data_IF_303041506202
#
_entry.id   IF_303041506202
#
_cell.length_a   1.000
_cell.length_b   1.000
_cell.length_c   1.000
_cell.angle_alpha   90.00
_cell.angle_beta   90.00
_cell.angle_gamma   90.00
#
_symmetry.space_group_name_H-M   'P 1'
#
loop_
_entity.id
_entity.type
_entity.pdbx_description
1 polymer ?
#
# COMPACT_ATOMS: atom_id res chain seq x y z
N UNK A 1 -1.40 -13.62 3.13
CA UNK A 1 -2.52 -14.27 3.71
C UNK A 1 -3.07 -13.50 4.74
N UNK A 2 -2.71 -12.24 5.07
CA UNK A 2 -3.78 -10.87 5.96
C UNK A 2 -4.47 -10.66 5.03
N UNK A 3 -4.53 -10.49 3.63
CA UNK A 3 -5.71 -10.27 2.19
C UNK A 3 -6.64 -11.00 2.44
N UNK A 4 -6.77 -12.09 2.80
CA UNK A 4 -7.87 -13.17 2.99
C UNK A 4 -8.65 -13.21 4.39
N UNK A 5 -8.23 -12.87 5.38
CA UNK A 5 -8.73 -13.30 6.39
C UNK A 5 -9.46 -11.65 6.68
N UNK A 6 -9.57 -10.53 6.12
CA UNK A 6 -10.22 -9.18 5.64
C UNK A 6 -10.72 -9.04 5.36
N UNK A 7 -11.59 -9.86 4.37
CA UNK A 7 -12.60 -9.07 3.33
C UNK A 7 -14.27 -9.43 3.72
N UNK A 8 -14.13 -10.12 4.67
CA UNK A 8 -15.58 -10.86 4.93
C UNK A 8 -16.63 -10.83 5.22
N UNK A 9 -15.85 -9.89 6.86
CA UNK A 9 -16.90 -10.16 8.01
C UNK A 9 -16.92 -9.15 8.93
N UNK A 10 -16.53 -7.82 8.82
CA UNK A 10 -16.07 -6.83 9.45
C UNK A 10 -16.95 -5.46 8.87
N UNK A 11 -18.05 -5.12 9.62
CA UNK A 11 -18.89 -4.23 8.95
C UNK A 11 -18.69 -3.19 7.85
N UNK A 12 -19.71 -2.73 6.55
CA UNK A 12 -18.95 -2.52 5.34
C UNK A 12 -18.19 -0.97 5.41
N UNK A 13 -18.44 -0.84 6.90
CA UNK A 13 -17.97 0.93 7.63
C UNK A 13 -16.18 0.54 7.93
N UNK A 14 -15.81 -0.75 8.17
CA UNK A 14 -14.39 -0.43 8.67
C UNK A 14 -13.53 -1.13 7.73
N UNK A 15 -12.35 -0.71 6.89
CA UNK A 15 -11.37 -0.89 6.70
C UNK A 15 -10.61 -1.54 7.37
N UNK A 16 -11.14 -3.57 7.78
CA UNK A 16 -10.62 -3.90 9.09
C UNK A 16 -8.48 -4.02 8.65
N UNK A 17 -8.61 -3.85 6.94
CA UNK A 17 -6.77 -3.16 6.99
C UNK A 17 -6.08 -2.13 8.12
N UNK A 18 -6.91 -1.42 7.88
CA UNK A 18 -6.33 -0.31 8.76
C UNK A 18 -5.98 -0.85 9.97
N UNK A 19 -6.27 -1.33 10.57
CA UNK A 19 -6.29 -1.82 12.07
C UNK A 19 -5.49 -3.13 12.02
N UNK A 20 -5.31 -4.07 11.55
CA UNK A 20 -5.32 -5.60 11.71
C UNK A 20 -3.54 -5.28 10.90
N UNK A 21 -3.24 -4.49 9.83
CA UNK A 21 -1.91 -4.70 9.36
C UNK A 21 -1.31 -4.10 10.03
N UNK A 22 -1.41 -2.52 10.59
CA UNK A 22 -0.50 -2.32 11.65
C UNK A 22 -0.40 -2.99 13.19
N UNK A 23 -1.45 -3.64 13.49
CA UNK A 23 -1.42 -4.49 14.78
C UNK A 23 -0.36 -5.73 14.43
N UNK A 24 -0.30 -6.61 13.50
CA UNK A 24 0.35 -7.47 12.98
C UNK A 24 2.13 -7.19 13.05
N UNK A 25 1.91 -6.14 12.23
CA UNK A 25 3.23 -5.25 12.17
C UNK A 25 4.29 -4.93 13.55
N UNK A 26 3.52 -4.12 14.54
CA UNK A 26 3.59 -4.22 15.91
C UNK A 26 4.34 -4.98 16.47
N UNK A 27 3.83 -6.55 15.98
CA UNK A 27 4.24 -7.46 17.39
C UNK A 27 5.67 -8.03 16.91
N UNK A 28 6.30 -8.00 18.48
CA UNK A 28 7.73 -7.81 18.87
C UNK A 28 8.36 -8.47 18.03
N UNK A 29 8.23 -10.31 17.33
CA UNK A 29 8.79 -10.82 16.77
C UNK A 29 9.00 -10.52 15.32
N UNK A 30 7.70 -9.75 14.86
CA UNK A 30 7.80 -8.94 13.53
C UNK A 30 8.91 -7.69 13.40
N UNK A 31 9.16 -6.98 14.59
CA UNK A 31 9.91 -5.59 14.44
C UNK A 31 11.47 -5.87 14.81
N UNK A 32 11.74 -7.14 15.47
CA UNK A 32 12.74 -7.85 15.89
C UNK A 32 13.98 -8.42 14.78
N UNK A 33 12.36 -9.05 13.61
CA UNK A 33 12.83 -9.97 12.71
C UNK A 33 13.31 -9.42 11.30
N UNK A 34 12.09 -8.63 11.15
CA UNK A 34 11.88 -8.17 9.78
C UNK A 34 12.73 -6.79 9.27
N UNK A 35 13.89 -6.84 8.89
CA UNK A 35 15.28 -6.22 8.78
C UNK A 35 15.55 -5.64 7.11
N UNK A 36 14.35 -6.11 6.04
CA UNK A 36 14.51 -5.73 5.02
C UNK A 36 12.90 -5.60 4.21
N UNK A 37 12.53 -5.09 3.79
CA UNK A 37 11.28 -5.07 2.66
C UNK A 37 11.39 -5.29 1.37
N UNK A 38 11.06 -5.49 0.46
CA UNK A 38 11.16 -5.84 -0.67
C UNK A 38 9.42 -5.78 -1.26
N UNK A 39 9.42 -4.76 -2.43
CA UNK A 39 8.51 -4.59 -2.89
C UNK A 39 8.09 -4.38 -4.68
N UNK A 40 7.81 -5.67 -5.36
CA UNK A 40 7.70 -5.72 -6.34
C UNK A 40 6.92 -4.52 -7.50
N UNK A 41 7.56 -3.73 -7.82
CA UNK A 41 6.51 -2.94 -8.55
C UNK A 41 7.25 -3.33 -10.46
N UNK A 42 7.49 -4.44 -10.78
CA UNK A 42 7.73 -4.52 -12.14
C UNK A 42 6.36 -4.50 -12.92
N UNK A 43 5.81 -4.93 -12.49
CA UNK A 43 4.25 -4.66 -13.15
C UNK A 43 3.57 -4.71 -12.09
N UNK A 44 2.51 -3.33 -11.88
CA UNK A 44 2.06 -2.85 -11.20
C UNK A 44 0.40 -2.59 -11.49
N UNK A 45 -0.70 -2.94 -10.54
CA UNK A 45 -1.86 -2.34 -10.72
C UNK A 45 -2.49 -1.18 -9.99
N UNK A 46 -3.20 0.01 -10.48
CA UNK A 46 -3.75 1.01 -9.97
C UNK A 46 -4.99 0.71 -9.63
N UNK A 47 -5.47 -0.23 -10.38
CA UNK A 47 -7.06 -0.32 -9.23
C UNK A 47 -7.28 -1.72 -9.68
N UNK A 48 -8.71 -1.99 -8.91
CA UNK A 48 -9.72 -3.52 -9.43
C UNK A 48 -8.73 -4.51 -8.73
N UNK A 49 -7.75 -4.03 -7.50
CA UNK A 49 -7.18 -5.59 -7.52
C UNK A 49 -7.88 -5.87 -6.20
N UNK A 50 -7.87 -7.14 -5.32
CA UNK A 50 -6.20 -7.68 -5.80
C UNK A 50 -6.32 -8.95 -6.75
N UNK A 51 -7.12 -9.15 -7.63
CA UNK A 51 -7.55 -10.07 -9.05
C UNK A 51 -6.74 -10.00 -9.92
N UNK A 52 -6.06 -8.58 -10.03
CA UNK A 52 -4.83 -8.45 -11.02
C UNK A 52 -6.01 -8.17 -12.67
N UNK A 53 -6.66 -7.31 -13.27
CA UNK A 53 -7.12 -6.95 -14.10
C UNK A 53 -6.43 -6.18 -15.36
N UNK A 54 -6.21 -6.71 -16.40
CA UNK A 54 -5.06 -6.55 -17.04
C UNK A 54 -5.36 -4.85 -17.64
N UNK A 55 -6.51 -4.23 -17.54
CA UNK A 55 -6.94 -3.01 -18.08
C UNK A 55 -6.42 -2.42 -16.96
N UNK A 56 -6.00 -2.47 -15.45
CA UNK A 56 -5.67 -1.85 -14.98
C UNK A 56 -4.19 -1.76 -14.76
N UNK A 57 -3.50 -2.69 -15.08
CA UNK A 57 -1.91 -3.07 -15.04
C UNK A 57 -1.36 -2.15 -15.75
N UNK A 58 0.39 -2.03 -15.23
CA UNK A 58 0.92 -1.24 -16.35
C UNK A 58 2.60 -2.11 -15.60
N UNK A 59 3.01 -1.70 -16.76
CA UNK A 59 5.00 -1.80 -16.56
C UNK A 59 4.96 -0.56 -15.71
N UNK A 60 5.38 -0.90 -14.33
CA UNK A 60 6.43 0.32 -13.53
C UNK A 60 7.58 0.06 -13.67
N UNK A 61 8.27 -1.30 -14.00
CA UNK A 61 9.50 -1.51 -14.07
C UNK A 61 10.56 -0.92 -12.64
N UNK A 62 9.97 -1.21 -11.47
CA UNK A 62 10.78 -0.71 -10.51
C UNK A 62 10.81 -1.92 -9.19
N UNK A 63 11.97 -2.17 -8.96
CA UNK A 63 11.65 -2.92 -7.34
C UNK A 63 12.21 -1.58 -6.17
N UNK A 64 11.52 -1.87 -5.10
CA UNK A 64 11.37 -1.10 -4.11
C UNK A 64 12.29 -1.70 -2.60
N UNK A 65 13.11 -1.00 -1.96
CA UNK A 65 13.89 -1.87 -0.89
C UNK A 65 13.57 -1.20 -0.16
N UNK A 66 13.41 -1.31 1.49
CA UNK A 66 13.24 0.01 2.52
C UNK A 66 13.50 -1.00 3.49
N UNK A 67 14.36 -0.40 5.03
CA UNK A 67 13.98 -0.70 6.57
C UNK A 67 13.00 -0.75 6.92
N UNK A 68 12.71 0.66 6.23
CA UNK A 68 11.01 0.65 7.30
C UNK A 68 9.87 0.13 6.48
N UNK A 69 9.28 -0.02 7.10
CA UNK A 69 8.10 -0.90 6.10
C UNK A 69 6.69 0.68 5.62
N UNK A 70 6.37 1.68 6.57
CA UNK A 70 5.81 2.76 6.46
C UNK A 70 6.05 3.40 5.31
N UNK A 71 7.80 3.85 4.93
CA UNK A 71 7.97 4.56 4.54
C UNK A 71 8.24 4.06 2.44
N UNK A 72 7.95 2.86 3.12
CA UNK A 72 8.48 2.00 1.84
C UNK A 72 6.73 1.91 0.91
N UNK A 73 5.71 1.71 1.96
CA UNK A 73 3.81 2.04 1.63
C UNK A 73 4.13 3.25 1.23
N UNK A 74 4.11 4.28 1.59
CA UNK A 74 3.70 5.70 1.31
C UNK A 74 4.40 6.08 -0.45
N UNK A 75 5.53 5.36 -0.53
CA UNK A 75 6.28 5.12 -1.69
C UNK A 75 5.71 4.64 -2.84
N UNK A 76 5.30 3.59 -2.52
CA UNK A 76 4.35 2.64 -3.46
C UNK A 76 2.76 3.40 -3.86
N UNK A 77 2.10 4.15 -2.63
CA UNK A 77 1.02 4.81 -2.68
C UNK A 77 1.15 5.64 -3.66
N UNK A 78 2.10 6.80 -3.40
CA UNK A 78 2.91 7.83 -4.53
C UNK A 78 2.76 7.17 -6.08
N UNK A 79 3.58 6.30 -6.37
CA UNK A 79 3.38 5.92 -7.33
C UNK A 79 2.39 5.21 -7.84
N UNK A 80 1.27 4.70 -7.25
CA UNK A 80 0.05 4.29 -7.47
C UNK A 80 -0.77 5.52 -7.64
N UNK A 81 -0.74 6.62 -7.11
CA UNK A 81 -1.30 7.93 -7.69
C UNK A 81 -1.26 8.67 -8.61
N UNK A 82 -0.01 8.52 -8.34
CA UNK A 82 0.25 9.45 -10.03
C UNK A 82 0.21 8.97 -11.48
N UNK A 83 0.01 7.14 -11.33
CA UNK A 83 -0.78 6.46 -12.04
C UNK A 83 -1.64 6.64 -12.39
N UNK A 84 -2.96 6.81 -11.28
CA UNK A 84 -4.08 7.05 -11.17
C UNK A 84 -4.47 8.32 -11.52
N UNK A 85 -3.89 9.45 -11.65
CA UNK A 85 -3.83 11.07 -11.96
C UNK A 85 -3.74 10.96 -13.69
N UNK A 86 -2.90 10.26 -14.20
CA UNK A 86 -2.78 10.16 -14.97
C UNK A 86 -3.60 9.71 -15.81
N UNK A 87 -4.54 8.44 -15.64
CA UNK A 87 -5.79 7.68 -15.69
C UNK A 87 -6.99 8.86 -15.55
N UNK A 88 -6.68 9.83 -15.39
CA UNK A 88 -8.08 10.64 -14.52
C UNK A 88 -9.00 10.30 -13.67
N UNK A 89 -8.43 9.59 -12.53
CA UNK A 89 -8.65 8.94 -11.92
C UNK A 89 -8.40 9.21 -10.65
N UNK A 90 -9.53 9.60 -8.70
CA UNK A 90 -9.08 9.98 -7.69
C UNK A 90 -7.92 8.91 -7.31
N UNK A 91 -7.15 9.64 -6.32
CA UNK A 91 -6.20 9.07 -5.24
C UNK A 91 -7.16 8.04 -4.48
N UNK A 92 -6.03 6.88 -4.57
CA UNK A 92 -6.69 5.66 -3.87
C UNK A 92 -7.40 5.81 -2.70
N UNK A 93 -6.67 7.02 -1.57
CA UNK A 93 -7.36 7.26 -0.19
C UNK A 93 -8.87 8.12 -0.38
N UNK A 94 -8.87 8.64 -1.87
CA UNK A 94 -10.08 8.96 -2.08
C UNK A 94 -11.55 8.49 -2.89
N UNK A 95 -10.91 7.07 -3.13
CA UNK A 95 -11.41 6.04 -4.24
C UNK A 95 -12.99 5.77 -3.85
N UNK A 96 -13.74 5.45 -4.52
CA UNK A 96 -15.29 4.83 -4.06
C UNK A 96 -14.90 3.54 -4.76
N UNK A 97 -16.00 2.99 -4.01
CA UNK A 97 -16.58 1.15 -4.97
C UNK A 97 -16.90 1.56 -6.23
N UNK A 98 -16.93 0.59 -7.00
CA UNK A 98 -16.95 0.77 -8.42
C UNK A 98 -17.49 -0.56 -9.07
N UNK A 99 -17.82 -1.02 -10.29
CA UNK A 99 -17.75 -2.55 -10.67
C UNK A 99 -16.47 -2.91 -10.66
N UNK A 100 -15.02 -2.26 -10.91
CA UNK A 100 -13.88 -3.11 -10.88
C UNK A 100 -13.18 -3.57 -9.66
N UNK A 101 -13.97 -2.19 -8.63
CA UNK A 101 -13.50 -2.80 -7.02
C UNK A 101 -14.47 -2.80 -6.26
N UNK A 102 -15.01 -3.60 -5.47
CA UNK A 102 -16.33 -3.30 -4.30
C UNK A 102 -15.77 -3.07 -3.39
N UNK A 103 -14.44 -3.00 -3.11
CA UNK A 103 -14.27 -2.18 -1.81
C UNK A 103 -14.51 -0.68 -1.16
N UNK A 104 -15.00 -0.69 0.29
CA UNK A 104 -15.22 0.60 0.68
C UNK A 104 -14.31 0.93 0.83
N UNK A 105 -13.88 2.19 0.84
CA UNK A 105 -12.82 3.23 1.71
C UNK A 105 -11.58 2.67 1.57
N UNK A 106 -10.75 3.68 1.65
CA UNK A 106 -9.48 3.95 2.26
C UNK A 106 -8.60 2.82 2.08
N UNK A 107 -8.04 2.57 1.35
CA UNK A 107 -7.12 1.04 1.27
C UNK A 107 -5.81 1.83 2.03
N UNK A 108 -5.35 2.74 1.97
CA UNK A 108 -4.06 3.37 2.25
C UNK A 108 -3.95 3.67 4.28
N UNK A 109 -5.18 3.70 4.90
CA UNK A 109 -5.28 3.91 6.20
C UNK A 109 -4.20 3.10 7.17
N UNK A 110 -3.94 2.20 7.27
CA UNK A 110 -3.23 1.53 7.35
C UNK A 110 -1.60 2.07 7.55
N UNK A 111 -1.55 2.60 6.67
CA UNK A 111 -0.07 3.09 6.13
C UNK A 111 -0.07 4.38 7.40
N UNK A 112 -1.33 5.45 7.50
CA UNK A 112 -1.51 6.57 8.16
C UNK A 112 -1.01 5.77 9.54
N UNK A 113 -1.84 5.00 9.96
CA UNK A 113 -2.52 4.56 11.37
C UNK A 113 -0.97 3.68 11.70
N UNK A 114 -0.20 3.11 11.22
CA UNK A 114 1.53 2.51 11.11
C UNK A 114 2.16 3.98 11.54
N UNK A 115 2.06 4.83 10.67
CA UNK A 115 2.76 5.85 11.27
C UNK A 115 2.77 6.50 12.58
N UNK A 116 1.54 6.89 13.05
CA UNK A 116 1.00 7.18 14.30
C UNK A 116 1.46 6.25 15.38
N UNK A 117 1.65 4.94 14.69
CA UNK A 117 1.90 3.97 15.92
C UNK A 117 3.28 3.85 15.78
N UNK A 118 4.17 4.71 15.40
CA UNK A 118 5.77 4.87 15.46
C UNK A 118 6.36 3.31 14.75
N UNK A 119 5.72 2.67 14.09
CA UNK A 119 5.98 1.41 13.23
C UNK A 119 6.66 1.91 11.99
N UNK A 120 7.09 3.05 11.41
CA UNK A 120 7.98 3.61 10.16
C UNK A 120 7.91 4.90 10.48
N UNK A 121 8.33 5.70 9.13
CA UNK A 121 8.38 7.03 8.85
C UNK A 121 7.31 7.46 7.58
N UNK A 122 6.23 8.15 7.90
CA UNK A 122 4.55 8.60 7.62
C UNK A 122 5.21 9.89 6.60
N UNK A 123 5.70 10.91 7.58
CA UNK A 123 6.12 11.92 6.74
C UNK A 123 7.27 11.75 5.66
N UNK A 124 6.73 12.41 4.11
CA UNK A 124 6.81 12.34 3.44
C UNK A 124 8.52 13.19 3.36
N UNK A 125 8.63 14.94 4.27
CA UNK A 125 9.67 15.19 4.50
C UNK A 125 11.06 14.81 4.97
N UNK A 126 10.37 13.28 5.87
CA UNK A 126 11.80 12.55 6.62
C UNK A 126 11.75 10.94 5.53
N UNK A 127 11.37 11.13 4.15
CA UNK A 127 11.60 9.79 3.94
C UNK A 127 12.80 10.06 2.41
N UNK A 128 14.09 9.29 2.69
CA UNK A 128 14.79 9.77 1.43
C UNK A 128 14.92 8.69 0.83
N UNK A 129 14.29 9.17 -0.31
CA UNK A 129 13.98 7.92 -1.72
C UNK A 129 15.79 7.83 -2.60
N UNK A 130 16.20 7.21 -2.82
CA UNK A 130 17.13 7.07 -3.62
C UNK A 130 16.83 6.28 -5.09
N UNK A 131 17.07 6.65 -6.17
CA UNK A 131 17.13 6.20 -7.33
C UNK A 131 18.22 5.75 -8.36
N UNK A 132 18.07 4.65 -8.17
CA UNK A 132 19.43 3.92 -9.30
C UNK A 132 18.43 3.24 -10.44
N UNK A 133 19.00 3.35 -11.63
CA UNK A 133 18.83 3.13 -12.75
C UNK A 133 19.90 1.87 -13.40
N UNK A 134 19.20 0.98 -13.18
CA UNK A 134 19.67 -0.47 -14.01
C UNK A 134 20.03 -0.09 -15.55
N UNK A 135 21.26 -0.90 -16.13
CA UNK A 135 21.81 -0.52 -17.47
C UNK A 135 21.36 -1.59 -18.24
#
# INVERSE_FOLDING_TARGET
MVNNVNRSHLTPSLNACGIFIPSVVSLPVIREKAVLHICDGVKASYHGGPGGRPEFMWEHKTLYFSTDPVALDKTGWKAIDAKRAQAGMASIALSKPDKASTFLNCQVEHIEIAGQLGLGVFDDKKIDVRRFKLA
#
